data_IF_244936834413
#
_entry.id   IF_244936834413
#
_cell.length_a   1.000
_cell.length_b   1.000
_cell.length_c   1.000
_cell.angle_alpha   90.00
_cell.angle_beta   90.00
_cell.angle_gamma   90.00
#
_symmetry.space_group_name_H-M   'P 1'
#
loop_
_entity.id
_entity.type
_entity.pdbx_description
1 polymer ?
#
# COMPACT_ATOMS: atom_id res chain seq x y z
N UNK A 1 -24.95 22.72 -3.78
CA UNK A 1 -23.53 22.67 -2.77
C UNK A 1 -22.74 23.72 -3.32
N UNK A 2 -22.49 24.70 -1.79
CA UNK A 2 -21.84 25.70 -2.13
C UNK A 2 -20.23 25.66 -2.54
N UNK A 3 -19.70 26.16 -3.52
CA UNK A 3 -18.12 25.27 -3.48
C UNK A 3 -17.44 25.99 -2.21
N UNK A 4 -17.94 26.62 -1.53
CA UNK A 4 -16.89 27.25 -0.14
C UNK A 4 -17.32 25.97 0.76
N UNK A 5 -18.64 25.71 0.90
CA UNK A 5 -18.99 24.30 1.64
C UNK A 5 -18.14 23.54 1.44
N UNK A 6 -17.90 22.69 -0.07
CA UNK A 6 -17.35 21.94 -0.67
C UNK A 6 -15.75 22.17 0.09
N UNK A 7 -15.44 23.32 -0.12
CA UNK A 7 -13.71 23.22 0.00
C UNK A 7 -13.53 23.32 1.54
N UNK A 8 -14.72 23.68 2.61
CA UNK A 8 -14.35 23.55 4.14
C UNK A 8 -14.29 22.02 4.76
N UNK A 9 -15.36 21.54 3.74
CA UNK A 9 -15.29 19.52 4.17
C UNK A 9 -14.13 19.04 3.70
N UNK A 10 -13.62 19.66 3.00
CA UNK A 10 -12.28 18.63 1.84
C UNK A 10 -11.17 19.22 2.99
N UNK A 11 -11.22 20.06 3.62
CA UNK A 11 -9.82 20.79 4.54
C UNK A 11 -10.13 19.90 5.72
N UNK A 12 -11.82 20.41 6.45
CA UNK A 12 -11.55 18.79 7.66
C UNK A 12 -11.18 17.74 7.42
N UNK A 13 -11.34 17.07 6.20
CA UNK A 13 -11.10 15.66 6.25
C UNK A 13 -9.54 15.58 6.24
N UNK A 14 -9.36 16.45 5.35
CA UNK A 14 -7.50 17.09 5.52
C UNK A 14 -7.16 16.56 6.64
N UNK A 15 -7.27 18.20 7.13
CA UNK A 15 -7.11 17.94 9.02
C UNK A 15 -7.50 16.40 9.93
N UNK A 16 -8.45 16.11 9.94
CA UNK A 16 -8.82 14.52 10.53
C UNK A 16 -8.30 13.56 10.15
N UNK A 17 -7.77 13.44 8.78
CA UNK A 17 -6.48 12.09 8.23
C UNK A 17 -5.25 12.56 8.84
N UNK A 18 -4.80 13.69 8.69
CA UNK A 18 -3.32 14.30 9.57
C UNK A 18 -2.92 14.03 10.75
N UNK A 19 -4.31 14.33 11.30
CA UNK A 19 -4.32 13.99 12.90
C UNK A 19 -4.01 12.65 13.16
N UNK A 20 -4.76 11.66 12.51
CA UNK A 20 -5.02 10.15 12.59
C UNK A 20 -3.97 9.06 12.37
N UNK A 21 -3.11 10.08 10.99
CA UNK A 21 -1.60 9.10 10.88
C UNK A 21 -0.50 9.86 11.58
N UNK A 22 -0.73 11.35 11.96
CA UNK A 22 0.38 11.10 12.98
C UNK A 22 0.92 10.70 13.92
N UNK A 23 -0.16 10.15 14.94
CA UNK A 23 0.34 9.52 16.08
C UNK A 23 1.01 8.23 15.56
N UNK A 24 0.82 8.04 14.42
CA UNK A 24 1.77 6.61 13.91
C UNK A 24 3.52 6.72 13.78
N UNK A 25 3.76 8.41 13.32
CA UNK A 25 4.72 8.66 12.76
C UNK A 25 5.94 9.08 13.79
N UNK A 26 5.24 9.14 15.09
CA UNK A 26 6.29 9.45 16.33
C UNK A 26 6.42 8.22 16.90
N UNK A 27 6.26 6.78 16.51
CA UNK A 27 7.39 5.91 16.61
C UNK A 27 8.37 5.40 15.48
N UNK A 28 8.25 6.47 14.54
CA UNK A 28 9.29 6.26 13.70
C UNK A 28 11.28 6.00 15.17
N UNK A 29 11.46 4.71 15.34
CA UNK A 29 12.54 4.39 15.58
C UNK A 29 13.74 4.75 14.95
N UNK A 30 14.92 5.77 15.12
CA UNK A 30 15.89 5.67 14.15
C UNK A 30 16.46 4.12 14.15
N UNK A 31 15.90 3.46 13.51
CA UNK A 31 16.46 2.04 13.07
C UNK A 31 17.47 2.98 12.02
N UNK A 32 19.01 3.02 12.39
CA UNK A 32 19.54 3.08 11.66
C UNK A 32 20.16 1.86 11.46
N UNK A 33 19.33 1.42 10.71
CA UNK A 33 19.08 -0.23 9.60
C UNK A 33 20.32 -0.12 8.89
N UNK A 34 21.47 -0.45 9.00
CA UNK A 34 22.47 -1.18 8.31
C UNK A 34 21.55 -2.28 7.30
N UNK A 35 21.26 -1.79 6.00
CA UNK A 35 20.46 -2.27 5.14
C UNK A 35 21.55 -3.15 4.62
N UNK A 36 21.56 -4.23 5.01
CA UNK A 36 22.80 -5.46 4.63
C UNK A 36 21.91 -5.85 3.58
N UNK A 37 23.09 -5.64 2.43
CA UNK A 37 23.07 -6.17 0.99
C UNK A 37 22.68 -7.42 0.41
N UNK A 38 22.14 -8.68 1.93
CA UNK A 38 21.86 -9.60 1.61
C UNK A 38 20.17 -9.98 1.61
N UNK A 39 19.74 -9.20 1.20
CA UNK A 39 18.42 -9.63 0.14
C UNK A 39 18.21 -9.88 -0.78
N UNK A 40 17.59 -11.19 -1.10
CA UNK A 40 17.55 -11.47 -2.52
C UNK A 40 16.85 -10.32 -3.36
N UNK A 41 17.25 -10.43 -5.02
CA UNK A 41 16.67 -9.75 -5.94
C UNK A 41 15.05 -10.08 -5.84
N UNK A 42 14.17 -9.31 -5.97
CA UNK A 42 12.81 -9.43 -6.55
C UNK A 42 12.61 -10.61 -7.82
N UNK A 43 12.20 -11.30 -7.83
CA UNK A 43 12.35 -12.63 -9.25
C UNK A 43 11.22 -11.78 -9.48
N UNK A 44 10.97 -12.57 -10.73
CA UNK A 44 10.00 -12.19 -12.22
C UNK A 44 8.83 -13.14 -11.85
N UNK A 45 9.15 -14.36 -11.43
CA UNK A 45 8.15 -15.60 -10.67
C UNK A 45 7.49 -14.81 -9.73
N UNK A 46 7.83 -14.02 -8.94
CA UNK A 46 6.69 -13.42 -7.51
C UNK A 46 6.37 -12.15 -7.81
N UNK A 47 6.68 -11.44 -9.34
CA UNK A 47 5.89 -10.56 -9.44
C UNK A 47 5.00 -10.88 -10.18
N UNK A 48 5.04 -12.51 -11.54
CA UNK A 48 3.93 -13.33 -11.81
C UNK A 48 3.05 -13.25 -10.95
N UNK A 49 3.54 -13.81 -9.73
CA UNK A 49 2.44 -14.94 -8.61
C UNK A 49 1.24 -13.78 -8.07
N UNK A 50 2.34 -12.57 -7.35
CA UNK A 50 1.71 -11.22 -6.67
C UNK A 50 0.52 -10.65 -7.93
N UNK A 51 0.98 -10.55 -9.30
CA UNK A 51 0.11 -10.00 -10.34
C UNK A 51 -1.08 -11.17 -10.31
N UNK A 52 -1.04 -12.26 -10.55
CA UNK A 52 -2.10 -13.55 -10.38
C UNK A 52 -3.20 -12.97 -9.23
N UNK A 53 -2.21 -13.08 -8.28
CA UNK A 53 -3.33 -12.78 -7.01
C UNK A 53 -4.15 -11.69 -6.89
N UNK A 54 -4.21 -10.51 -7.69
CA UNK A 54 -4.65 -9.55 -7.44
C UNK A 54 -6.21 -9.59 -7.83
N UNK A 55 -6.84 -9.08 -7.47
CA UNK A 55 -8.40 -9.35 -7.92
C UNK A 55 -8.69 -8.05 -8.89
N UNK A 56 -9.60 -8.62 -10.04
CA UNK A 56 -10.19 -7.57 -11.33
C UNK A 56 -10.78 -6.48 -10.55
N UNK A 57 -11.27 -5.49 -10.81
CA UNK A 57 -12.81 -4.80 -10.75
C UNK A 57 -12.45 -3.68 -9.59
N UNK A 58 -11.32 -3.65 -9.32
CA UNK A 58 -10.42 -2.97 -7.90
C UNK A 58 -10.28 -1.52 -8.38
N UNK A 59 -10.82 -0.41 -7.35
CA UNK A 59 -10.49 1.21 -8.00
C UNK A 59 -8.60 0.87 -8.15
N UNK A 60 -8.73 2.50 -9.40
CA UNK A 60 -7.13 2.35 -8.99
C UNK A 60 -6.66 3.28 -7.71
N UNK A 61 -5.58 3.68 -8.19
CA UNK A 61 -4.75 4.29 -6.89
C UNK A 61 -4.51 5.67 -7.40
N UNK A 62 -3.75 6.44 -6.97
CA UNK A 62 -3.39 7.94 -7.38
C UNK A 62 -2.81 8.43 -9.18
N UNK A 63 -2.16 7.29 -9.48
CA UNK A 63 -1.86 6.69 -10.64
C UNK A 63 -2.43 6.75 -11.57
N UNK A 64 -4.06 6.39 -11.63
CA UNK A 64 -4.89 5.98 -12.59
C UNK A 64 -4.65 5.23 -13.10
N UNK A 65 -3.91 3.52 -12.50
CA UNK A 65 -3.78 2.69 -13.63
C UNK A 65 -4.58 1.31 -13.37
N UNK A 66 -5.50 0.80 -14.01
CA UNK A 66 -6.65 -0.02 -13.25
C UNK A 66 -5.45 -1.48 -13.23
N UNK A 67 -6.33 -2.15 -12.41
CA UNK A 67 -5.22 -3.57 -12.79
C UNK A 67 -5.24 -4.46 -13.72
N UNK A 68 -6.78 -4.49 -14.77
CA UNK A 68 -6.87 -5.01 -15.85
C UNK A 68 -5.67 -4.40 -17.14
N UNK A 69 -5.31 -3.47 -16.74
CA UNK A 69 -3.90 -3.15 -17.55
C UNK A 69 -2.46 -3.78 -17.15
N UNK A 70 -2.55 -4.46 -16.26
CA UNK A 70 -1.58 -5.39 -15.36
C UNK A 70 -1.61 -6.68 -16.11
N UNK A 71 -3.01 -6.67 -16.17
CA UNK A 71 -3.14 -8.35 -16.35
C UNK A 71 -3.00 -8.49 -18.48
N UNK A 72 -3.23 -7.52 -18.55
CA UNK A 72 -3.13 -7.29 -20.72
C UNK A 72 -1.37 -7.22 -20.95
N UNK A 73 -1.01 -6.42 -19.85
CA UNK A 73 0.39 -6.84 -20.32
C UNK A 73 1.40 -7.25 -19.69
N UNK A 74 0.97 -8.88 -19.01
CA UNK A 74 1.26 -9.27 -17.49
C UNK A 74 2.62 -10.15 -18.36
N UNK A 75 3.17 -10.23 -19.61
CA UNK A 75 4.63 -10.24 -19.78
C UNK A 75 5.43 -9.57 -19.76
N UNK A 76 5.00 -8.06 -20.36
CA UNK A 76 6.02 -7.00 -19.95
C UNK A 76 5.63 -6.46 -18.71
N UNK A 77 4.85 -6.91 -17.91
CA UNK A 77 4.24 -5.91 -16.47
C UNK A 77 5.77 -6.92 -15.50
N UNK A 78 5.71 -8.15 -15.86
CA UNK A 78 6.71 -8.86 -15.09
C UNK A 78 8.02 -9.23 -15.76
N UNK A 79 8.48 -8.29 -16.73
CA UNK A 79 10.03 -8.10 -16.83
C UNK A 79 9.91 -6.26 -16.66
N UNK A 80 9.02 -5.41 -16.21
CA UNK A 80 9.63 -4.29 -15.56
C UNK A 80 9.49 -4.04 -14.43
N UNK A 81 8.81 -4.64 -13.74
CA UNK A 81 8.23 -4.31 -12.48
C UNK A 81 9.40 -4.52 -11.73
N UNK A 82 10.28 -5.73 -11.74
CA UNK A 82 11.22 -6.07 -11.11
C UNK A 82 12.25 -5.07 -10.73
N UNK A 83 12.66 -4.27 -12.16
CA UNK A 83 13.72 -3.90 -12.05
C UNK A 83 13.33 -2.66 -11.32
N UNK A 84 11.98 -1.78 -11.60
CA UNK A 84 11.26 -0.73 -10.55
C UNK A 84 11.45 -1.17 -9.24
N UNK A 85 11.09 -2.42 -8.83
CA UNK A 85 11.06 -2.88 -7.16
C UNK A 85 12.39 -3.07 -6.84
N UNK A 86 13.93 -3.45 -7.57
CA UNK A 86 15.07 -3.65 -7.34
C UNK A 86 15.99 -2.16 -7.14
N UNK A 87 15.28 -1.13 -8.22
CA UNK A 87 15.43 0.32 -7.67
C UNK A 87 15.11 1.08 -6.51
N UNK A 88 13.64 0.82 -6.34
CA UNK A 88 13.25 1.40 -5.02
C UNK A 88 14.20 0.86 -4.11
N UNK A 89 14.51 -0.40 -4.01
CA UNK A 89 14.47 -0.49 -2.65
C UNK A 89 16.75 -0.72 -2.65
N UNK A 90 17.18 -0.30 -3.78
CA UNK A 90 18.34 0.26 -3.58
C UNK A 90 18.50 1.91 -3.38
N UNK A 91 17.06 2.48 -3.82
CA UNK A 91 17.87 4.02 -3.69
C UNK A 91 16.87 4.46 -2.24
N UNK A 92 15.81 3.73 -1.77
CA UNK A 92 14.92 4.19 -0.62
C UNK A 92 13.93 5.26 -1.28
N UNK A 93 14.04 5.21 -2.68
CA UNK A 93 13.04 6.01 -3.06
C UNK A 93 11.87 5.72 -3.67
N UNK A 94 10.66 5.72 -3.25
CA UNK A 94 9.38 5.16 -4.35
C UNK A 94 9.16 6.48 -5.66
N UNK A 95 8.67 6.19 -6.18
CA UNK A 95 8.18 7.02 -7.45
C UNK A 95 6.77 7.83 -6.48
N UNK A 96 7.12 9.31 -7.04
CA UNK A 96 6.11 10.07 -6.80
C UNK A 96 4.53 9.82 -6.43
N UNK A 97 3.90 9.02 -7.66
CA UNK A 97 2.78 8.62 -7.16
C UNK A 97 2.19 7.33 -6.49
N UNK A 98 2.88 6.75 -6.45
CA UNK A 98 2.96 5.52 -5.33
C UNK A 98 3.67 6.13 -3.80
N UNK A 99 3.64 7.19 -3.80
CA UNK A 99 3.69 7.89 -2.45
C UNK A 99 2.11 8.91 -2.20
N UNK A 100 1.75 8.70 -2.90
CA UNK A 100 -0.16 9.18 -2.57
C UNK A 100 -0.76 8.26 -2.63
N UNK A 101 -1.88 8.37 -1.70
CA UNK A 101 -2.63 7.25 -1.49
C UNK A 101 -4.43 8.28 -1.57
N UNK A 102 -5.31 7.76 -2.03
CA UNK A 102 -6.49 8.40 -2.47
C UNK A 102 -7.30 7.88 -0.99
N UNK A 103 -7.75 8.15 0.12
CA UNK A 103 -8.88 7.98 1.03
C UNK A 103 -10.38 8.79 0.57
N UNK A 104 -11.03 7.36 0.75
CA UNK A 104 -12.39 7.04 0.64
C UNK A 104 -13.36 7.47 2.02
N UNK A 105 -13.81 8.12 2.49
CA UNK A 105 -14.60 7.71 4.07
C UNK A 105 -16.20 7.59 3.49
N UNK A 106 -16.38 5.89 4.19
CA UNK A 106 -17.10 5.23 4.27
C UNK A 106 -18.29 5.40 5.60
N UNK A 107 -19.32 6.22 5.27
CA UNK A 107 -20.23 6.28 6.85
C UNK A 107 -20.46 4.35 7.45
N UNK A 108 -19.79 4.74 8.96
CA UNK A 108 -20.63 4.17 9.48
C UNK A 108 -21.83 4.15 9.63
N UNK A 109 -22.54 3.02 10.59
CA UNK A 109 -24.20 2.93 11.48
C UNK A 109 -24.49 4.10 12.29
N UNK A 110 -24.93 5.00 11.88
CA UNK A 110 -24.91 6.16 13.18
C UNK A 110 -24.91 7.69 12.20
N UNK A 111 -24.69 8.80 13.17
CA UNK A 111 -24.46 10.00 12.61
C UNK A 111 -23.48 10.46 11.84
N UNK A 112 -23.35 11.11 10.83
CA UNK A 112 -22.57 11.10 9.79
C UNK A 112 -22.24 12.66 9.63
N UNK A 113 -22.78 13.18 10.73
CA UNK A 113 -21.83 14.86 10.84
C UNK A 113 -20.47 14.59 11.05
N UNK A 114 -20.39 13.66 11.76
CA UNK A 114 -18.16 13.59 12.27
C UNK A 114 -17.75 12.63 11.74
N UNK A 115 -16.35 13.29 11.56
CA UNK A 115 -15.77 12.60 10.56
C UNK A 115 -14.77 10.89 11.42
N UNK A 116 -15.32 10.60 12.71
CA UNK A 116 -15.06 9.65 13.10
C UNK A 116 -15.95 8.59 13.15
N UNK A 117 -16.99 8.89 12.93
CA UNK A 117 -18.45 7.91 12.63
C UNK A 117 -18.32 7.52 10.57
N UNK A 118 -16.71 7.37 10.28
CA UNK A 118 -16.49 6.98 8.89
C UNK A 118 -15.25 5.88 9.28
N UNK A 119 -14.96 4.82 8.17
CA UNK A 119 -14.13 4.46 7.61
C UNK A 119 -13.18 4.50 6.30
N UNK A 120 -12.17 5.06 6.42
CA UNK A 120 -11.15 5.50 5.82
C UNK A 120 -10.82 4.38 4.85
N UNK A 121 -11.01 4.26 3.39
CA UNK A 121 -10.31 3.71 3.08
C UNK A 121 -9.18 3.93 2.43
N UNK A 122 -7.99 3.93 2.03
CA UNK A 122 -6.85 4.17 1.21
C UNK A 122 -6.79 3.52 0.17
N UNK A 123 -6.86 4.08 -1.21
CA UNK A 123 -6.91 3.52 -2.38
C UNK A 123 -4.87 3.76 -2.58
N UNK A 124 -4.36 2.83 -2.74
CA UNK A 124 -3.18 2.95 -3.40
C UNK A 124 -3.10 2.29 -4.75
N UNK A 125 -1.99 2.48 -5.23
CA UNK A 125 -1.31 1.99 -6.99
C UNK A 125 -1.19 0.36 -6.79
N UNK A 126 -1.75 0.10 -7.65
CA UNK A 126 -1.51 -1.44 -8.11
C UNK A 126 -0.70 -2.09 -8.17
N UNK A 127 0.78 -1.08 -8.83
CA UNK A 127 1.95 -2.01 -8.57
C UNK A 127 2.48 -1.47 -6.99
N UNK A 128 2.42 -1.22 -6.13
CA UNK A 128 2.27 -1.04 -4.39
C UNK A 128 1.73 -2.08 -4.20
N UNK A 129 0.66 -2.26 -4.15
CA UNK A 129 -0.23 -3.57 -3.59
C UNK A 129 0.58 -4.60 -4.48
N UNK A 130 1.07 -5.16 -5.58
CA UNK A 130 2.12 -6.36 -5.89
C UNK A 130 3.17 -6.46 -5.02
N UNK A 131 4.09 -5.25 -4.83
CA UNK A 131 5.00 -5.13 -4.18
C UNK A 131 4.57 -5.65 -2.66
N UNK A 132 4.01 -5.00 -2.16
CA UNK A 132 3.49 -5.13 -1.04
C UNK A 132 3.22 -6.91 -0.67
N UNK A 133 2.46 -7.69 -1.60
CA UNK A 133 1.96 -9.27 -1.74
C UNK A 133 3.31 -9.96 -1.78
N UNK A 134 4.47 -9.34 -2.42
CA UNK A 134 5.92 -10.16 -2.26
C UNK A 134 6.59 -10.28 -0.82
N UNK A 135 6.47 -8.84 -0.47
CA UNK A 135 7.00 -8.47 0.84
C UNK A 135 6.54 -9.58 1.92
N UNK A 136 5.15 -9.20 2.07
CA UNK A 136 4.20 -10.19 2.92
C UNK A 136 4.06 -11.83 2.63
N UNK A 137 4.67 -12.38 1.31
CA UNK A 137 4.91 -13.35 1.58
C UNK A 137 6.56 -13.56 1.78
N UNK A 138 7.23 -13.15 1.69
CA UNK A 138 8.66 -13.29 2.28
C UNK A 138 8.87 -13.25 3.73
N UNK A 139 8.11 -12.16 4.19
CA UNK A 139 7.94 -12.07 5.57
C UNK A 139 7.08 -12.98 6.38
N UNK A 140 6.19 -13.76 5.87
CA UNK A 140 5.69 -14.73 6.44
C UNK A 140 6.13 -15.95 5.93
N UNK A 141 7.06 -16.33 5.41
CA UNK A 141 7.78 -17.13 4.99
C UNK A 141 9.22 -17.64 6.50
N UNK A 142 9.48 -15.75 6.15
CA UNK A 142 10.99 -15.65 7.31
C UNK A 142 9.73 -15.72 8.74
N UNK A 143 9.15 -15.54 9.01
CA UNK A 143 8.47 -15.68 10.57
C UNK A 143 7.97 -17.32 10.91
N UNK A 144 7.34 -17.88 9.87
CA UNK A 144 6.98 -19.26 9.72
C UNK A 144 8.31 -19.95 10.03
N UNK A 145 9.59 -20.04 9.51
CA UNK A 145 11.06 -20.59 9.55
C UNK A 145 11.71 -20.03 10.77
N UNK A 146 11.39 -18.90 11.48
CA UNK A 146 12.30 -18.49 12.65
C UNK A 146 11.22 -18.79 14.06
N UNK A 147 10.08 -18.57 13.88
CA UNK A 147 9.02 -18.90 15.50
C UNK A 147 8.02 -19.40 14.67
N UNK A 148 8.72 -20.48 14.57
CA UNK A 148 7.38 -21.71 14.21
C UNK A 148 6.46 -22.36 15.69
N UNK A 149 6.80 -21.95 16.78
CA UNK A 149 6.24 -22.37 17.84
C UNK A 149 5.21 -20.84 18.81
N UNK A 150 5.47 -19.55 18.08
CA UNK A 150 4.61 -18.92 18.81
C UNK A 150 3.04 -18.51 17.43
N UNK A 151 3.17 -18.54 16.21
CA UNK A 151 2.00 -18.22 15.68
C UNK A 151 0.85 -18.92 15.47
N UNK A 152 1.00 -19.82 16.40
CA UNK A 152 -0.76 -20.79 16.08
C UNK A 152 -1.75 -20.09 16.82
N UNK A 153 -1.44 -19.46 17.67
CA UNK A 153 -2.58 -19.12 19.03
C UNK A 153 -3.47 -17.34 18.29
N UNK A 154 -3.30 -16.56 17.45
CA UNK A 154 -4.08 -15.73 16.69
C UNK A 154 -5.05 -15.63 15.52
N UNK A 155 -5.82 -17.16 14.76
CA UNK A 155 -6.26 -17.28 14.05
C UNK A 155 -7.45 -17.70 15.03
#
# INVERSE_FOLDING_TARGET
>A
MDPTEAEDIKKRWQEYTEELYKKDLHDQDNHDGVVTHLEPDILECEVKWALGSITMNKASGSDGIPVELFKILEDDAVKVLPSIFQQMWKTQQRPQDWKRSIFIPIPKTGNAKECSNYHTIALISHATKVMLKILQARLQQYVNQELPDRCTSWI
#
